data_IF_545680618236
#
_entry.id   IF_545680618236
#
_cell.length_a   1.000
_cell.length_b   1.000
_cell.length_c   1.000
_cell.angle_alpha   90.00
_cell.angle_beta   90.00
_cell.angle_gamma   90.00
#
_symmetry.space_group_name_H-M   'P 1'
#
loop_
_entity.id
_entity.type
_entity.pdbx_description
1 polymer ?
#
# COMPACT_ATOMS: atom_id res chain seq x y z
N UNK A 1 11.35 1.86 5.55
CA UNK A 1 11.35 1.31 4.71
C UNK A 1 10.76 2.22 3.54
N UNK A 2 11.05 2.73 1.57
CA UNK A 2 10.53 3.44 1.10
C UNK A 2 9.48 3.01 0.17
N UNK A 3 8.79 3.88 -0.47
CA UNK A 3 7.94 3.05 -1.42
C UNK A 3 8.32 1.94 -2.04
N UNK A 4 9.60 1.89 -2.84
CA UNK A 4 10.06 1.40 -3.61
C UNK A 4 10.68 -0.55 -3.22
N UNK A 5 11.36 -0.47 -2.00
CA UNK A 5 11.58 -1.71 -1.04
C UNK A 5 10.36 -2.44 -0.43
N UNK A 6 9.12 -1.61 -0.06
CA UNK A 6 7.98 -1.75 0.26
C UNK A 6 6.87 -2.74 -1.26
N UNK A 7 6.99 -1.94 -2.56
CA UNK A 7 6.60 -2.60 -3.07
C UNK A 7 7.08 -4.37 -3.64
N UNK A 8 8.77 -4.13 -3.75
CA UNK A 8 9.24 -5.43 -4.23
C UNK A 8 8.86 -6.26 -2.97
N UNK A 9 8.43 -5.83 -2.07
CA UNK A 9 8.67 -7.28 -0.73
C UNK A 9 7.22 -7.58 -0.90
N UNK A 10 6.32 -6.67 -1.37
CA UNK A 10 4.76 -7.22 -1.79
C UNK A 10 4.80 -7.96 -2.92
N UNK A 11 5.86 -7.77 -3.74
CA UNK A 11 5.63 -8.43 -5.06
C UNK A 11 6.10 -9.87 -4.92
N UNK A 12 7.31 -10.33 -4.14
CA UNK A 12 8.05 -11.18 -3.37
C UNK A 12 6.51 -12.32 -3.03
N UNK A 13 6.10 -11.93 -2.06
CA UNK A 13 4.63 -12.63 -1.32
C UNK A 13 3.20 -12.86 -2.48
N UNK A 14 2.95 -12.41 -3.57
CA UNK A 14 2.41 -12.72 -4.75
C UNK A 14 1.23 -11.40 -4.44
N UNK A 15 1.47 -10.50 -4.46
CA UNK A 15 0.93 -9.23 -4.31
C UNK A 15 1.19 -8.45 -5.59
N UNK A 16 0.24 -7.57 -5.98
CA UNK A 16 0.35 -6.78 -7.12
C UNK A 16 0.02 -5.51 -6.40
N UNK A 17 1.08 -3.82 -6.83
CA UNK A 17 1.16 -2.98 -5.81
C UNK A 17 0.37 -1.67 -6.82
N UNK A 18 -0.08 -0.94 -6.29
CA UNK A 18 -0.39 0.53 -7.41
C UNK A 18 -0.15 1.48 -6.71
N UNK A 19 1.27 2.25 -6.86
CA UNK A 19 1.07 3.47 -6.48
C UNK A 19 1.06 4.76 -6.94
N UNK A 20 0.01 5.80 -7.18
CA UNK A 20 -0.30 7.23 -8.31
C UNK A 20 -0.45 7.95 -7.19
N UNK A 21 0.32 9.37 -8.03
CA UNK A 21 -0.01 10.47 -8.03
C UNK A 21 -0.90 10.87 -8.66
N UNK A 22 -2.00 11.68 -8.57
CA UNK A 22 -3.25 11.88 -9.38
C UNK A 22 -3.36 13.26 -8.86
N UNK A 23 -3.11 14.20 -10.33
CA UNK A 23 -3.02 15.79 -10.28
C UNK A 23 -4.33 16.53 -10.77
N UNK A 24 -5.20 15.33 -10.63
CA UNK A 24 -6.71 16.06 -11.14
C UNK A 24 -7.74 15.75 -10.25
N UNK A 25 -6.98 15.42 -8.83
CA UNK A 25 -7.69 15.42 -7.47
C UNK A 25 -7.46 16.68 -6.76
N UNK A 26 -8.92 16.68 -6.13
CA UNK A 26 -8.62 17.95 -5.16
C UNK A 26 -7.98 17.95 -3.89
N UNK A 27 -6.96 19.07 -3.11
CA UNK A 27 -5.92 19.33 -2.51
C UNK A 27 -6.45 18.72 -1.15
N UNK A 28 -5.49 17.63 -1.01
CA UNK A 28 -5.76 16.70 0.22
C UNK A 28 -5.96 15.23 -0.40
N UNK A 29 -6.27 14.59 -1.51
CA UNK A 29 -5.96 13.29 -1.70
C UNK A 29 -5.53 12.81 -2.88
N UNK A 30 -4.18 13.55 -3.34
CA UNK A 30 -3.39 13.32 -4.40
C UNK A 30 -3.07 11.95 -4.17
N UNK A 31 -2.40 11.42 -3.51
CA UNK A 31 -1.87 10.00 -3.43
C UNK A 31 -2.72 8.85 -3.67
N UNK A 32 -2.95 7.70 -4.25
CA UNK A 32 -3.26 6.56 -4.11
C UNK A 32 -2.30 5.06 -3.95
N UNK A 33 -2.92 4.33 -3.31
CA UNK A 33 -2.48 2.97 -3.17
C UNK A 33 -3.35 1.94 -2.95
N UNK A 34 -3.17 0.75 -3.98
CA UNK A 34 -3.97 -0.11 -3.89
C UNK A 34 -2.72 -1.44 -3.92
N UNK A 35 -3.43 -2.47 -3.08
CA UNK A 35 -2.65 -3.47 -2.69
C UNK A 35 -3.57 -4.61 -2.81
N UNK A 36 -3.05 -5.44 -3.70
CA UNK A 36 -4.19 -7.09 -4.14
C UNK A 36 -3.35 -8.41 -4.03
N UNK A 37 -4.36 -9.47 -3.40
CA UNK A 37 -3.03 -10.88 -3.42
C UNK A 37 -3.17 -11.36 -2.18
N UNK A 38 -2.42 -12.37 -2.73
CA UNK A 38 -2.50 -13.44 -1.26
C UNK A 38 -2.42 -13.18 0.09
N UNK A 39 -1.09 -12.30 -0.14
CA UNK A 39 -0.24 -11.30 1.15
C UNK A 39 -1.57 -11.30 2.17
N UNK A 40 -2.80 -10.26 1.43
CA UNK A 40 -4.15 -9.84 1.81
C UNK A 40 -5.15 -11.25 2.70
N UNK A 41 -4.65 -12.42 2.01
CA UNK A 41 -5.91 -13.06 2.09
C UNK A 41 -6.58 -13.36 1.38
N UNK A 42 -7.87 -14.12 1.23
CA UNK A 42 -8.84 -14.68 0.18
C UNK A 42 -9.60 -13.47 -0.70
N UNK A 43 -9.93 -12.60 0.20
CA UNK A 43 -10.63 -11.39 -0.38
C UNK A 43 -9.74 -10.07 -0.27
N UNK A 44 -8.46 -10.57 -0.55
CA UNK A 44 -7.42 -9.19 -0.12
C UNK A 44 -6.69 -8.21 -0.84
N UNK A 45 -7.82 -7.04 -0.72
CA UNK A 45 -7.82 -5.54 -1.32
C UNK A 45 -7.28 -4.73 -0.58
N UNK A 46 -6.53 -3.87 -0.37
CA UNK A 46 -6.09 -2.53 0.47
C UNK A 46 -6.33 -1.66 -0.53
N UNK A 47 -7.23 -0.53 -0.38
CA UNK A 47 -6.99 1.20 -0.98
C UNK A 47 -7.39 1.93 -0.52
N UNK A 48 -6.51 2.67 -0.18
CA UNK A 48 -6.80 3.91 0.39
C UNK A 48 -6.12 5.20 -0.64
N UNK A 49 -6.88 6.39 -0.45
CA UNK A 49 -6.25 7.47 -1.03
C UNK A 49 -5.49 8.51 -0.12
N UNK A 50 -4.87 9.35 -0.03
CA UNK A 50 -4.39 10.09 1.10
C UNK A 50 -3.49 11.09 0.23
N UNK A 51 -3.07 12.15 1.23
CA UNK A 51 -2.61 13.72 0.93
C UNK A 51 -1.39 13.11 0.27
N UNK A 52 -0.69 12.79 1.17
CA UNK A 52 1.02 11.84 0.66
C UNK A 52 1.52 10.97 0.56
N UNK A 53 2.75 10.65 -0.31
CA UNK A 53 3.13 9.37 -0.58
C UNK A 53 3.65 8.53 0.96
N UNK A 54 4.09 9.46 1.73
CA UNK A 54 4.43 9.03 2.82
C UNK A 54 3.32 8.04 4.03
N UNK A 55 2.22 8.98 3.86
CA UNK A 55 1.14 8.66 4.46
C UNK A 55 0.22 7.38 3.76
N UNK A 56 0.29 7.17 2.30
CA UNK A 56 0.28 5.82 1.45
C UNK A 56 0.94 4.81 2.30
N UNK A 57 2.39 4.46 2.13
CA UNK A 57 3.49 4.10 2.85
C UNK A 57 3.07 3.50 4.05
N UNK A 58 2.65 4.50 5.09
CA UNK A 58 2.36 3.93 6.71
C UNK A 58 0.71 3.29 6.62
N UNK A 59 0.03 4.00 5.82
CA UNK A 59 -1.27 3.27 5.96
C UNK A 59 -1.14 1.60 5.72
N UNK A 60 -0.33 1.64 4.35
CA UNK A 60 -0.07 0.43 3.95
C UNK A 60 0.62 -0.62 4.81
N UNK A 61 1.50 -0.18 5.54
CA UNK A 61 2.31 -0.72 6.59
C UNK A 61 1.07 -1.19 7.88
N UNK A 62 0.47 -0.23 8.96
CA UNK A 62 -0.48 -0.47 9.42
C UNK A 62 -1.41 -1.69 9.15
N UNK A 63 -1.97 -1.83 7.57
CA UNK A 63 -3.05 -2.29 7.18
C UNK A 63 -2.38 -4.42 7.26
N UNK A 64 -1.02 -3.79 6.29
CA UNK A 64 -0.13 -5.32 6.83
C UNK A 64 -0.18 -5.73 8.56
N UNK A 65 0.11 -5.04 9.24
CA UNK A 65 0.06 -5.21 10.73
C UNK A 65 -0.63 -5.77 11.21
N UNK A 66 -2.24 -5.21 10.89
CA UNK A 66 -3.06 -6.08 11.52
C UNK A 66 -3.43 -6.84 11.25
N UNK A 67 -2.85 -7.72 10.14
CA UNK A 67 -2.93 -8.67 9.31
C UNK A 67 -1.78 -9.41 10.21
N UNK A 68 -1.20 -9.29 10.78
CA UNK A 68 -0.06 -9.93 11.40
C UNK A 68 0.67 -10.53 10.25
N UNK A 69 1.33 -9.20 9.32
CA UNK A 69 2.00 -9.25 7.75
C UNK A 69 3.05 -8.10 8.25
N UNK A 70 4.59 -8.85 8.13
CA UNK A 70 5.27 -7.82 8.73
C UNK A 70 6.42 -7.95 7.84
N UNK A 71 6.70 -6.66 7.28
CA UNK A 71 8.10 -6.35 6.38
C UNK A 71 9.39 -6.30 7.42
N UNK A 72 9.05 -6.31 8.81
CA UNK A 72 10.29 -6.13 9.93
C UNK A 72 10.44 -7.27 10.57
N UNK A 73 9.93 -8.56 10.25
CA UNK A 73 9.98 -9.40 10.85
C UNK A 73 11.14 -10.55 10.05
#
# INVERSE_FOLDING_TARGET
MDVVELMEWLAERGCSVVFKADGERGQGQRWMVIVSGGALGPEGLFRTDLSSAEACVEATLEHLASRQVSPFT
#
